data_IF_022800230538
#
_entry.id   IF_022800230538
#
_cell.length_a   1.000
_cell.length_b   1.000
_cell.length_c   1.000
_cell.angle_alpha   90.00
_cell.angle_beta   90.00
_cell.angle_gamma   90.00
#
_symmetry.space_group_name_H-M   'P 1'
#
loop_
_entity.id
_entity.type
_entity.pdbx_description
1 polymer ?
#
# COMPACT_ATOMS: atom_id res chain seq x y z
N UNK A 1 -4.13 -41.80 -20.57
CA UNK A 1 -5.53 -41.37 -20.51
C UNK A 1 -5.58 -40.01 -19.46
N UNK A 2 -4.51 -39.72 -18.69
CA UNK A 2 -4.54 -38.74 -17.52
C UNK A 2 -4.19 -37.49 -17.51
N UNK A 3 -3.53 -37.12 -18.60
CA UNK A 3 -3.08 -35.59 -18.82
C UNK A 3 -4.58 -35.01 -18.95
N UNK A 4 -5.21 -35.14 -19.73
CA UNK A 4 -6.89 -34.47 -20.30
C UNK A 4 -7.54 -34.27 -19.01
N UNK A 5 -7.14 -35.26 -18.37
CA UNK A 5 -8.48 -34.96 -17.10
C UNK A 5 -7.74 -33.91 -16.39
N UNK A 6 -6.20 -33.57 -16.30
CA UNK A 6 -5.69 -33.40 -15.57
C UNK A 6 -5.55 -31.92 -15.60
N UNK A 7 -5.76 -31.47 -16.88
CA UNK A 7 -5.68 -30.08 -17.74
C UNK A 7 -6.82 -29.75 -16.98
N UNK A 8 -8.35 -30.37 -17.93
CA UNK A 8 -9.67 -30.00 -17.27
C UNK A 8 -9.91 -29.68 -16.11
N UNK A 9 -9.27 -29.73 -14.84
CA UNK A 9 -9.32 -30.06 -13.74
C UNK A 9 -8.43 -28.54 -13.26
N UNK A 10 -7.38 -28.55 -13.66
CA UNK A 10 -6.91 -26.84 -13.39
C UNK A 10 -7.30 -25.64 -14.17
N UNK A 11 -8.30 -25.99 -15.51
CA UNK A 11 -9.20 -24.99 -16.40
C UNK A 11 -10.27 -24.71 -15.13
N UNK A 12 -10.83 -25.78 -14.81
CA UNK A 12 -12.00 -25.87 -13.82
C UNK A 12 -11.38 -24.94 -12.53
N UNK A 13 -10.15 -25.28 -11.87
CA UNK A 13 -10.23 -24.34 -10.54
C UNK A 13 -9.96 -23.02 -11.34
N UNK A 14 -9.23 -22.62 -12.31
CA UNK A 14 -9.13 -21.50 -12.58
C UNK A 14 -10.13 -20.81 -12.74
N UNK A 15 -11.52 -21.16 -13.33
CA UNK A 15 -12.55 -20.31 -13.37
C UNK A 15 -13.36 -20.51 -12.29
N UNK A 16 -13.29 -20.94 -10.43
CA UNK A 16 -13.73 -21.09 -9.74
C UNK A 16 -12.88 -19.92 -8.65
N UNK A 17 -11.20 -20.06 -9.38
CA UNK A 17 -10.66 -19.05 -8.58
C UNK A 17 -11.14 -17.36 -9.04
N UNK A 18 -11.10 -17.10 -10.45
CA UNK A 18 -11.50 -16.40 -10.92
C UNK A 18 -12.71 -15.82 -10.84
N UNK A 19 -13.71 -16.57 -10.59
CA UNK A 19 -15.59 -15.96 -9.92
C UNK A 19 -15.29 -15.67 -8.55
N UNK A 20 -14.34 -16.42 -7.60
CA UNK A 20 -14.00 -15.69 -6.23
C UNK A 20 -13.36 -14.49 -6.16
N UNK A 21 -12.94 -13.77 -7.47
CA UNK A 21 -12.10 -12.42 -6.93
C UNK A 21 -13.21 -11.54 -6.87
N UNK A 22 -14.52 -11.40 -7.05
CA UNK A 22 -15.76 -10.79 -7.52
C UNK A 22 -16.90 -11.02 -6.37
N UNK A 23 -16.22 -12.07 -5.18
CA UNK A 23 -16.95 -12.13 -3.97
C UNK A 23 -17.08 -10.47 -3.12
N UNK A 24 -18.29 -10.16 -2.71
CA UNK A 24 -18.28 -9.13 -1.95
C UNK A 24 -17.20 -9.18 -0.58
N UNK A 25 -16.61 -10.25 -0.13
CA UNK A 25 -15.67 -10.34 0.67
C UNK A 25 -14.32 -10.09 0.65
N UNK A 26 -14.15 -10.53 -0.91
CA UNK A 26 -12.70 -10.16 -1.34
C UNK A 26 -12.62 -8.50 -1.72
N UNK A 27 -13.80 -8.44 -2.43
CA UNK A 27 -14.10 -6.98 -2.47
C UNK A 27 -14.16 -5.81 -1.65
N UNK A 28 -14.60 -6.10 -0.47
CA UNK A 28 -14.23 -5.19 0.25
C UNK A 28 -12.54 -5.13 1.14
N UNK A 29 -11.88 -6.21 1.11
CA UNK A 29 -10.64 -6.00 1.95
C UNK A 29 -9.95 -5.66 0.72
N UNK A 30 -10.07 -5.79 -0.81
CA UNK A 30 -9.28 -5.15 -1.56
C UNK A 30 -9.61 -3.34 -1.75
N UNK A 31 -11.44 -2.85 -1.84
CA UNK A 31 -10.99 -1.76 -1.63
C UNK A 31 -10.27 -0.78 -0.66
N UNK A 32 -10.53 -1.55 0.75
CA UNK A 32 -9.35 -1.11 1.81
C UNK A 32 -8.15 -0.91 1.52
N UNK A 33 -7.61 -1.94 0.78
CA UNK A 33 -6.42 -2.14 0.44
C UNK A 33 -5.67 -1.36 -0.62
N UNK A 34 -6.69 -0.78 -1.66
CA UNK A 34 -6.15 0.08 -2.58
C UNK A 34 -6.37 1.64 -1.77
N UNK A 35 -7.49 1.82 -0.85
CA UNK A 35 -7.82 3.01 -0.10
C UNK A 35 -6.52 3.38 0.61
N UNK A 36 -6.38 2.76 1.37
CA UNK A 36 -4.51 3.28 2.14
C UNK A 36 -3.52 3.34 1.51
N UNK A 37 -3.69 2.34 0.69
CA UNK A 37 -2.54 2.77 -0.57
C UNK A 37 -2.39 4.31 -0.82
N UNK A 38 -3.66 4.62 -1.44
CA UNK A 38 -3.63 6.22 -1.93
C UNK A 38 -3.43 6.72 -0.47
N UNK A 39 -3.77 6.54 0.47
CA UNK A 39 -3.91 7.75 1.51
C UNK A 39 -2.18 7.35 2.15
N UNK A 40 -1.67 6.63 2.00
CA UNK A 40 0.21 6.48 1.97
C UNK A 40 0.74 7.13 0.79
N UNK A 41 0.49 7.29 -0.33
CA UNK A 41 0.82 7.72 -1.35
C UNK A 41 1.04 9.62 -1.22
N UNK A 42 -0.57 9.80 -0.69
CA UNK A 42 -0.75 11.13 -0.04
C UNK A 42 -0.11 11.42 1.08
N UNK A 43 -0.33 11.13 2.23
CA UNK A 43 0.34 11.36 3.36
C UNK A 43 2.03 11.22 3.08
N UNK A 44 2.75 10.76 2.26
CA UNK A 44 4.30 10.32 1.79
C UNK A 44 4.56 12.06 0.84
N UNK A 45 3.63 12.11 -0.13
CA UNK A 45 3.72 13.29 -0.75
C UNK A 45 3.80 14.83 -0.26
N UNK A 46 3.07 14.66 0.96
CA UNK A 46 2.98 15.75 1.66
C UNK A 46 4.25 15.71 2.68
N UNK A 47 4.80 15.16 3.24
CA UNK A 47 5.96 15.00 3.69
C UNK A 47 6.91 15.20 3.64
N UNK A 48 6.96 14.86 1.82
CA UNK A 48 8.33 14.72 1.19
C UNK A 48 8.29 16.52 0.71
N UNK A 49 7.60 17.29 0.38
CA UNK A 49 6.38 18.69 -0.13
C UNK A 49 7.29 19.67 1.41
N UNK A 50 6.95 18.78 2.77
CA UNK A 50 7.12 19.43 3.51
C UNK A 50 8.72 19.47 4.17
N UNK A 51 9.16 18.47 3.92
CA UNK A 51 11.03 17.96 3.83
C UNK A 51 11.14 18.89 2.66
N UNK A 52 11.37 19.63 1.65
CA UNK A 52 11.38 20.51 0.80
C UNK A 52 11.68 21.73 0.81
N UNK A 53 11.06 22.32 1.84
CA UNK A 53 10.79 23.21 2.23
C UNK A 53 11.47 23.75 3.87
N UNK A 54 12.10 22.60 3.92
CA UNK A 54 12.69 22.92 4.89
C UNK A 54 14.36 22.91 4.86
N UNK A 55 14.44 22.79 3.57
CA UNK A 55 15.94 22.96 2.74
C UNK A 55 16.18 24.30 3.03
N UNK A 56 16.67 25.00 3.81
CA UNK A 56 17.20 26.08 4.07
C UNK A 56 18.73 26.23 3.79
N UNK A 57 18.51 27.10 2.47
CA UNK A 57 19.33 27.75 1.04
C UNK A 57 20.60 28.37 2.16
N UNK A 58 21.72 27.62 2.47
CA UNK A 58 22.70 28.56 3.18
C UNK A 58 22.91 30.01 2.13
N UNK A 59 23.05 31.14 2.52
CA UNK A 59 23.62 32.08 1.40
C UNK A 59 24.89 32.18 1.65
N UNK A 60 25.58 31.34 0.56
CA UNK A 60 27.13 31.77 0.12
C UNK A 60 27.28 33.47 -0.08
N UNK A 61 28.72 33.94 0.57
CA UNK A 61 28.52 35.06 -0.41
C UNK A 61 29.20 35.41 -1.42
N UNK A 62 28.79 34.15 -2.33
CA UNK A 62 29.07 34.12 -4.08
C UNK A 62 28.37 34.26 -4.78
N UNK A 63 27.50 35.34 -5.17
CA UNK A 63 26.35 34.94 -5.81
C UNK A 63 25.74 33.94 -7.22
N UNK A 64 27.22 33.63 -7.72
CA UNK A 64 26.98 32.46 -8.90
C UNK A 64 26.92 31.24 -7.82
N UNK A 65 27.31 31.37 -7.01
CA UNK A 65 27.30 29.65 -6.28
C UNK A 65 25.54 29.67 -5.65
N UNK A 66 25.46 30.84 -5.42
CA UNK A 66 23.66 31.03 -4.79
C UNK A 66 23.12 30.22 -6.31
N UNK A 67 23.04 30.80 -7.28
CA UNK A 67 22.65 31.05 -8.30
C UNK A 67 22.49 29.34 -8.86
N UNK A 68 24.08 28.66 -9.10
CA UNK A 68 23.59 27.12 -9.10
C UNK A 68 23.42 26.42 -8.31
N UNK A 69 23.38 26.55 -6.58
CA UNK A 69 22.42 25.65 -5.82
C UNK A 69 20.86 25.86 -6.13
N UNK A 70 20.25 27.26 -5.99
CA UNK A 70 19.10 27.72 -6.59
C UNK A 70 18.55 26.89 -8.01
N UNK A 71 19.23 26.98 -8.68
CA UNK A 71 19.22 26.13 -10.30
C UNK A 71 19.08 24.71 -10.06
N UNK A 72 20.19 23.87 -8.78
CA UNK A 72 19.76 22.52 -8.18
C UNK A 72 18.68 22.45 -7.79
N UNK A 73 18.04 23.26 -6.95
CA UNK A 73 17.15 23.36 -5.73
C UNK A 73 15.32 23.00 -6.90
N UNK A 74 15.72 24.15 -8.00
CA UNK A 74 14.35 23.98 -8.96
C UNK A 74 14.30 22.97 -9.42
N UNK A 75 15.39 22.19 -10.10
CA UNK A 75 15.44 21.52 -10.98
C UNK A 75 14.47 20.32 -10.10
N UNK A 76 13.54 19.56 -10.16
CA UNK A 76 12.67 18.36 -9.07
C UNK A 76 13.40 16.97 -8.98
N UNK A 77 14.89 16.90 -9.22
CA UNK A 77 15.44 15.91 -8.61
C UNK A 77 15.46 15.73 -7.78
N UNK A 78 15.71 16.59 -6.71
CA UNK A 78 15.80 16.56 -5.22
C UNK A 78 14.26 16.18 -4.33
N UNK A 79 13.14 16.64 -5.10
CA UNK A 79 11.49 16.25 -4.26
C UNK A 79 11.87 14.93 -4.90
N UNK A 80 12.33 14.10 -5.87
CA UNK A 80 12.34 13.08 -6.21
C UNK A 80 13.04 11.98 -5.74
N UNK A 81 14.65 12.48 -5.33
CA UNK A 81 15.15 11.42 -4.61
C UNK A 81 14.46 11.57 -3.24
N UNK A 82 14.24 12.67 -2.55
CA UNK A 82 13.31 12.25 -1.26
C UNK A 82 12.73 11.73 -1.12
N UNK A 83 11.64 11.82 -2.21
CA UNK A 83 10.17 11.10 -2.22
C UNK A 83 10.39 9.74 -2.48
N UNK A 84 11.62 9.15 -3.55
CA UNK A 84 11.61 7.57 -3.70
C UNK A 84 11.93 7.13 -2.29
N UNK A 85 13.09 7.64 -1.28
CA UNK A 85 13.83 7.49 -0.27
C UNK A 85 12.81 7.20 0.79
N UNK A 86 12.07 8.11 1.16
CA UNK A 86 11.10 8.24 1.98
C UNK A 86 9.86 7.06 1.43
N UNK A 87 9.53 6.66 0.35
CA UNK A 87 8.37 5.94 -0.25
C UNK A 87 9.33 4.29 -0.09
N UNK A 88 10.42 4.26 0.17
CA UNK A 88 11.57 2.98 0.17
C UNK A 88 11.63 2.75 1.28
N UNK A 89 11.57 3.51 2.60
CA UNK A 89 11.50 3.45 4.16
C UNK A 89 10.43 3.38 4.72
N UNK A 90 9.06 3.88 4.34
CA UNK A 90 8.15 3.81 4.51
C UNK A 90 6.76 2.81 4.25
N UNK A 91 7.40 2.36 3.08
CA UNK A 91 6.71 1.47 2.52
C UNK A 91 6.29 0.41 3.49
N UNK A 92 7.48 -0.56 3.94
CA UNK A 92 7.38 -1.65 4.76
C UNK A 92 6.78 -1.55 5.83
N UNK A 93 6.83 -0.32 7.26
CA UNK A 93 6.08 -0.16 8.08
C UNK A 93 4.92 0.23 7.62
N UNK A 94 4.15 1.22 7.08
CA UNK A 94 3.04 1.35 6.55
C UNK A 94 2.31 -0.27 5.50
N UNK A 95 2.80 -1.03 5.05
CA UNK A 95 2.54 -2.65 4.85
C UNK A 95 2.11 -2.93 6.13
N UNK A 96 3.33 -3.00 7.46
CA UNK A 96 2.93 -3.69 8.68
C UNK A 96 1.39 -3.15 8.90
N UNK A 97 1.93 -2.25 9.46
CA UNK A 97 0.12 -1.63 9.67
C UNK A 97 -1.12 -1.71 9.52
N UNK A 98 -0.99 -1.64 7.57
CA UNK A 98 -2.14 -2.09 6.74
C UNK A 98 -2.30 -3.88 7.09
N UNK A 99 -1.56 -4.49 7.02
CA UNK A 99 -1.66 -6.13 7.50
C UNK A 99 -2.38 -6.02 8.87
N UNK A 100 -2.73 -5.31 9.50
CA UNK A 100 -2.49 -5.20 11.33
C UNK A 100 -3.59 -4.86 11.30
N UNK A 101 -4.46 -3.41 10.44
CA UNK A 101 -6.03 -3.35 10.42
C UNK A 101 -6.77 -4.17 10.16
N UNK A 102 -6.05 -4.93 8.55
CA UNK A 102 -7.32 -5.39 7.83
C UNK A 102 -6.74 -7.03 7.85
N UNK A 103 -6.38 -7.84 8.94
CA UNK A 103 -6.18 -9.09 9.39
C UNK A 103 -8.24 -9.65 9.68
N UNK A 104 -8.11 -8.76 10.93
CA UNK A 104 -9.30 -8.96 11.28
C UNK A 104 -10.55 -8.94 10.39
N UNK A 105 -11.24 -8.22 9.42
CA UNK A 105 -11.55 -8.11 8.78
C UNK A 105 -11.17 -9.57 7.70
N UNK A 106 -10.59 -9.75 7.34
CA UNK A 106 -10.57 -11.27 6.42
C UNK A 106 -10.62 -12.02 7.46
N UNK A 107 -10.18 -12.24 8.50
CA UNK A 107 -10.73 -13.53 9.29
C UNK A 107 -12.00 -13.51 9.47
N UNK A 108 -12.98 -12.66 9.91
CA UNK A 108 -14.31 -12.08 10.07
C UNK A 108 -14.86 -13.15 8.62
N UNK A 109 -14.57 -12.46 7.71
CA UNK A 109 -14.95 -13.08 6.30
C UNK A 109 -14.66 -14.11 6.10
N UNK A 110 -13.73 -14.82 6.08
CA UNK A 110 -13.48 -16.13 6.09
C UNK A 110 -14.03 -16.96 6.94
N UNK A 111 -14.37 -16.66 8.31
CA UNK A 111 -15.08 -16.98 9.48
C UNK A 111 -16.62 -17.51 8.95
N UNK A 112 -17.26 -16.49 8.69
CA UNK A 112 -18.50 -16.14 7.80
C UNK A 112 -18.90 -17.27 7.04
N UNK A 113 -17.36 -17.46 5.65
CA UNK A 113 -17.81 -17.92 4.63
C UNK A 113 -17.97 -19.59 4.91
N UNK A 114 -16.96 -20.04 5.72
CA UNK A 114 -16.32 -21.69 5.98
C UNK A 114 -17.00 -22.00 7.30
N UNK A 115 -16.75 -20.78 8.31
CA UNK A 115 -17.23 -21.85 9.50
C UNK A 115 -18.32 -21.25 10.40
N UNK A 116 -19.91 -21.13 9.68
CA UNK A 116 -20.64 -20.98 10.28
C UNK A 116 -21.46 -20.93 11.57
N UNK A 117 -20.94 -22.14 11.95
CA UNK A 117 -21.48 -22.46 12.94
C UNK A 117 -20.00 -22.74 14.22
N UNK A 118 -18.88 -22.11 13.81
CA UNK A 118 -17.79 -22.31 14.88
C UNK A 118 -17.51 -20.36 14.49
N UNK A 119 -18.09 -19.50 14.97
CA UNK A 119 -17.51 -18.55 14.82
C UNK A 119 -16.29 -18.31 16.07
N UNK A 120 -14.80 -18.11 16.04
CA UNK A 120 -14.94 -17.55 17.34
C UNK A 120 -15.44 -16.39 17.80
N UNK A 121 -15.27 -15.98 19.26
CA UNK A 121 -15.54 -15.56 20.30
C UNK A 121 -15.81 -14.18 19.63
N UNK A 122 -16.25 -13.13 20.39
CA UNK A 122 -16.36 -11.78 19.72
C UNK A 122 -15.05 -11.02 20.08
N UNK A 123 -15.04 -9.94 19.11
CA UNK A 123 -13.36 -9.49 18.62
C UNK A 123 -13.04 -8.70 19.95
N UNK A 124 -11.71 -9.22 20.51
CA UNK A 124 -10.92 -8.76 21.83
C UNK A 124 -10.30 -7.22 20.85
N UNK A 125 -11.08 -6.64 20.60
CA UNK A 125 -10.42 -5.17 19.97
C UNK A 125 -10.71 -4.17 20.67
N UNK A 126 -9.78 -3.24 20.73
CA UNK A 126 -10.50 -1.85 21.27
C UNK A 126 -11.46 -1.11 20.72
N UNK A 127 -12.69 -1.42 21.36
CA UNK A 127 -13.92 -0.73 21.08
C UNK A 127 -15.32 -1.32 21.97
#
# INVERSE_FOLDING_TARGET
MGKDKDMKNIISAMDRTLSQILDPAFLKVFIWGILTTIVAIIATWFLANHLKSQIILTQFDWQWVNDAFQWLLDVDWIFNIIFFFLMGIFFPPIATVFMSLYLDDVVDAVENKYYPDRKAGKRLGVG
#
